data_IF_586110267127
#
_entry.id   IF_586110267127
#
_cell.length_a   1.000
_cell.length_b   1.000
_cell.length_c   1.000
_cell.angle_alpha   90.00
_cell.angle_beta   90.00
_cell.angle_gamma   90.00
#
_symmetry.space_group_name_H-M   'P 1'
#
loop_
_entity.id
_entity.type
_entity.pdbx_description
1 polymer ?
#
# COMPACT_ATOMS: atom_id res chain seq x y z
N UNK A 1 -8.51 3.59 29.21
CA UNK A 1 -8.57 2.53 27.74
C UNK A 1 -7.09 2.39 26.91
N UNK A 2 -7.14 1.60 26.89
CA UNK A 2 -5.57 0.83 26.51
C UNK A 2 -5.60 1.25 24.55
N UNK A 3 -4.09 1.33 24.66
CA UNK A 3 -3.88 1.33 23.12
C UNK A 3 -2.89 0.66 22.84
N UNK A 4 -3.53 -0.24 21.32
CA UNK A 4 -2.83 -1.12 20.55
C UNK A 4 -1.93 -0.33 19.35
N UNK A 5 -0.43 -0.48 18.97
CA UNK A 5 0.02 0.13 18.30
C UNK A 5 0.34 -0.98 17.19
N UNK A 6 0.14 -0.80 15.90
CA UNK A 6 1.46 -1.81 15.07
C UNK A 6 2.43 -1.42 13.65
N UNK A 7 3.20 -1.69 14.03
CA UNK A 7 4.47 -1.30 12.87
C UNK A 7 4.11 -1.72 12.08
N UNK A 8 4.15 -1.98 10.69
CA UNK A 8 4.67 -2.38 9.85
C UNK A 8 6.22 -2.05 9.09
N UNK A 9 7.23 -2.51 9.27
CA UNK A 9 8.77 -2.87 8.60
C UNK A 9 9.07 -3.56 8.23
N UNK A 10 9.89 -3.17 6.91
CA UNK A 10 10.60 -3.62 5.86
C UNK A 10 10.29 -3.03 4.61
N UNK A 11 9.71 -3.85 3.73
CA UNK A 11 10.37 -3.12 2.45
C UNK A 11 8.45 -3.37 2.29
N UNK A 12 7.78 -1.67 1.24
CA UNK A 12 6.44 -1.79 0.77
C UNK A 12 6.31 -1.81 -0.68
N UNK A 13 5.18 -2.13 -0.72
CA UNK A 13 4.16 -1.97 -2.34
C UNK A 13 3.48 -0.75 -2.17
N UNK A 14 3.04 -0.16 -2.53
CA UNK A 14 1.93 1.27 -3.47
C UNK A 14 1.76 1.02 -4.85
N UNK A 15 0.47 0.49 -5.06
CA UNK A 15 -0.14 0.48 -6.64
C UNK A 15 -0.96 1.80 -6.42
N UNK A 16 -0.90 2.42 -7.67
CA UNK A 16 -2.10 3.98 -7.82
C UNK A 16 -2.74 3.41 -9.39
N UNK A 17 -3.91 3.68 -8.93
CA UNK A 17 -4.72 3.29 -10.41
C UNK A 17 -4.83 4.85 -10.78
N UNK A 18 -4.66 5.20 -11.66
CA UNK A 18 -5.16 7.10 -11.59
C UNK A 18 -5.86 7.37 -12.85
N UNK A 19 -6.67 7.95 -11.97
CA UNK A 19 -7.87 8.06 -12.68
C UNK A 19 -8.18 9.48 -13.60
N UNK A 20 -7.93 9.52 -15.13
CA UNK A 20 -8.08 10.95 -15.62
C UNK A 20 -9.35 10.88 -16.97
N UNK A 21 -10.13 12.45 -16.44
CA UNK A 21 -10.66 11.90 -17.67
C UNK A 21 -10.31 12.05 -19.36
N UNK A 22 -11.25 12.14 -19.90
CA UNK A 22 -10.75 11.82 -21.22
C UNK A 22 -10.25 13.34 -22.16
N UNK A 23 -10.41 14.28 -21.80
CA UNK A 23 -9.84 15.86 -21.91
C UNK A 23 -8.21 15.75 -21.72
N UNK A 24 -8.43 15.51 -20.32
CA UNK A 24 -7.00 15.90 -19.87
C UNK A 24 -5.74 14.77 -20.52
N UNK A 25 -6.51 12.82 -20.08
CA UNK A 25 -5.80 12.37 -20.79
C UNK A 25 -5.15 12.42 -22.13
N UNK A 26 -6.01 12.96 -23.03
CA UNK A 26 -5.51 13.35 -24.49
C UNK A 26 -4.70 14.66 -24.61
N UNK A 27 -4.78 15.69 -23.76
CA UNK A 27 -3.80 16.73 -23.30
C UNK A 27 -2.83 16.45 -23.11
N UNK A 28 -2.45 15.42 -22.11
CA UNK A 28 -1.55 15.02 -21.26
C UNK A 28 -0.45 13.94 -22.17
N UNK A 29 -1.26 13.16 -23.24
CA UNK A 29 -0.25 12.19 -24.08
C UNK A 29 0.00 12.74 -25.28
N UNK A 30 -0.65 14.19 -25.66
CA UNK A 30 -0.15 14.86 -26.72
C UNK A 30 1.31 15.42 -26.02
N UNK A 31 1.36 15.98 -24.97
CA UNK A 31 2.37 16.73 -23.81
C UNK A 31 3.64 15.69 -24.11
N UNK A 32 3.45 13.97 -23.53
CA UNK A 32 3.98 13.02 -23.61
C UNK A 32 4.82 12.99 -25.15
N UNK A 33 3.89 12.64 -25.99
CA UNK A 33 4.41 12.60 -27.85
C UNK A 33 5.31 13.85 -27.98
N UNK A 34 5.13 14.81 -27.79
CA UNK A 34 6.29 16.39 -27.87
C UNK A 34 7.46 16.00 -27.19
N UNK A 35 7.53 15.53 -26.13
CA UNK A 35 8.95 14.85 -25.03
C UNK A 35 8.68 13.52 -25.71
N UNK A 36 8.70 13.09 -26.47
CA UNK A 36 9.27 11.40 -26.80
C UNK A 36 9.25 10.40 -26.23
N UNK A 37 8.39 11.15 -25.08
CA UNK A 37 8.41 9.59 -23.27
C UNK A 37 6.94 9.12 -23.43
N UNK A 38 7.03 7.77 -22.87
CA UNK A 38 5.15 7.04 -22.79
C UNK A 38 4.24 8.22 -21.49
N UNK A 39 3.45 8.61 -21.23
CA UNK A 39 2.18 9.06 -20.39
C UNK A 39 3.04 9.03 -19.18
N UNK A 40 3.21 7.57 -18.94
CA UNK A 40 3.74 6.56 -17.62
C UNK A 40 4.70 7.97 -17.23
N UNK A 41 5.64 7.55 -17.87
CA UNK A 41 6.77 7.96 -17.98
C UNK A 41 6.94 9.99 -17.41
N UNK A 42 6.06 10.69 -18.07
CA UNK A 42 5.83 12.30 -17.81
C UNK A 42 5.31 12.13 -16.40
N UNK A 43 4.28 11.21 -16.16
CA UNK A 43 3.51 11.22 -15.00
C UNK A 43 4.36 11.17 -13.53
N UNK A 44 5.61 10.89 -13.69
CA UNK A 44 6.59 10.07 -12.45
C UNK A 44 7.90 11.23 -12.79
N UNK A 45 7.50 12.39 -13.98
CA UNK A 45 8.36 13.82 -13.92
C UNK A 45 8.41 14.56 -13.21
N UNK A 46 8.92 14.96 -11.92
CA UNK A 46 8.38 15.95 -11.09
C UNK A 46 8.19 17.58 -11.84
N UNK A 47 8.42 17.81 -12.95
CA UNK A 47 9.01 18.57 -13.33
C UNK A 47 8.14 18.90 -14.67
N UNK A 48 6.97 18.19 -14.72
CA UNK A 48 5.72 17.70 -15.72
C UNK A 48 4.82 18.85 -15.24
N UNK A 49 4.55 18.74 -13.30
CA UNK A 49 3.40 19.55 -12.49
C UNK A 49 3.81 20.54 -12.43
N UNK A 50 5.40 20.89 -12.51
CA UNK A 50 5.32 22.87 -12.16
C UNK A 50 5.58 23.16 -13.62
N UNK A 51 5.25 22.00 -14.79
CA UNK A 51 4.71 22.83 -16.19
C UNK A 51 3.60 23.04 -16.30
N UNK A 52 2.51 22.64 -15.81
CA UNK A 52 1.13 22.59 -16.12
C UNK A 52 1.34 23.87 -15.48
N UNK A 53 1.23 25.26 -14.51
CA UNK A 53 1.03 25.96 -13.66
C UNK A 53 0.25 25.93 -13.06
N UNK A 54 -0.77 24.72 -12.26
CA UNK A 54 -1.95 24.17 -11.75
C UNK A 54 -1.39 24.28 -9.87
N UNK A 55 -2.19 25.24 -9.48
CA UNK A 55 -2.01 25.42 -7.61
C UNK A 55 -2.12 24.07 -6.97
N UNK A 56 -3.39 23.47 -8.14
CA UNK A 56 -3.41 21.99 -7.36
C UNK A 56 -3.41 20.94 -7.75
N UNK A 57 -2.58 20.89 -8.69
CA UNK A 57 -1.19 19.88 -8.80
C UNK A 57 -0.10 20.15 -8.72
N UNK A 58 0.24 19.62 -7.40
CA UNK A 58 2.00 19.75 -7.31
C UNK A 58 3.18 18.55 -7.71
N UNK A 59 1.89 17.18 -7.83
CA UNK A 59 2.55 16.11 -7.93
C UNK A 59 1.58 15.06 -8.22
N UNK A 60 2.56 13.66 -8.78
CA UNK A 60 1.15 12.93 -9.13
C UNK A 60 0.43 12.34 -7.53
N UNK A 61 0.85 12.75 -6.54
CA UNK A 61 -0.04 12.30 -5.40
C UNK A 61 -1.11 13.20 -5.17
N UNK A 62 -1.63 14.48 -5.81
CA UNK A 62 -2.33 15.45 -6.12
C UNK A 62 -3.66 14.95 -6.86
N UNK A 63 -3.20 13.26 -7.71
CA UNK A 63 -4.13 12.80 -8.96
C UNK A 63 -5.22 12.30 -8.35
N UNK A 64 -6.30 11.93 -8.60
CA UNK A 64 -7.20 10.73 -8.24
C UNK A 64 -6.39 9.77 -8.35
N UNK A 65 -7.22 8.73 -7.01
CA UNK A 65 -6.54 7.51 -7.70
C UNK A 65 -6.92 5.97 -6.73
N UNK A 66 -7.39 5.21 -7.15
CA UNK A 66 -7.71 4.03 -6.33
C UNK A 66 -6.28 3.49 -5.97
N UNK A 67 -5.81 3.43 -4.62
CA UNK A 67 -4.19 3.07 -3.95
C UNK A 67 -4.70 1.98 -3.44
N UNK A 68 -4.05 0.65 -4.21
CA UNK A 68 -3.77 -0.14 -2.45
C UNK A 68 -1.97 -0.52 -2.74
N UNK A 69 -1.71 -0.28 -1.01
CA UNK A 69 -0.68 -0.49 -0.50
C UNK A 69 -0.25 -1.96 0.24
N UNK A 70 0.55 -2.10 0.71
CA UNK A 70 1.06 -3.11 2.00
C UNK A 70 2.17 -3.49 2.33
N UNK A 71 2.91 -4.23 2.63
CA UNK A 71 4.03 -4.74 3.48
C UNK A 71 4.50 -6.06 2.58
N UNK A 72 5.15 -5.87 1.90
CA UNK A 72 5.79 -7.16 1.26
C UNK A 72 6.49 -8.06 1.95
N UNK A 73 6.51 -9.68 1.47
CA UNK A 73 6.80 -10.99 1.73
C UNK A 73 7.77 -10.70 1.47
N UNK A 74 8.99 -9.76 2.54
CA UNK A 74 10.53 -10.14 2.45
C UNK A 74 11.02 -10.29 3.66
N UNK A 75 12.15 -10.94 3.53
CA UNK A 75 13.34 -11.10 4.58
C UNK A 75 13.08 -10.43 5.76
N UNK A 76 13.36 -9.19 5.44
CA UNK A 76 13.35 -7.94 6.41
C UNK A 76 12.27 -7.63 6.95
N UNK A 77 11.12 -7.98 6.22
CA UNK A 77 10.29 -7.08 6.73
C UNK A 77 9.23 -7.98 7.76
N UNK A 78 8.37 -7.71 8.77
CA UNK A 78 7.69 -7.82 9.93
C UNK A 78 7.00 -6.73 10.58
N UNK A 79 6.35 -7.32 11.35
CA UNK A 79 4.72 -6.54 12.10
C UNK A 79 5.05 -6.48 13.35
N UNK A 80 5.17 -5.39 14.21
CA UNK A 80 5.06 -5.30 15.80
C UNK A 80 3.87 -4.98 16.30
N UNK A 81 3.23 -5.79 17.31
CA UNK A 81 2.49 -5.15 18.15
C UNK A 81 2.76 -4.86 19.33
N UNK A 82 2.23 -4.01 19.66
CA UNK A 82 2.82 -2.81 20.70
C UNK A 82 1.24 -2.63 21.43
N UNK A 83 1.73 -3.13 22.51
CA UNK A 83 0.21 -2.90 23.76
C UNK A 83 1.09 -2.65 25.03
N UNK A 84 0.06 -1.71 25.92
CA UNK A 84 0.62 -0.65 27.29
C UNK A 84 1.84 -0.17 26.80
N UNK A 85 2.92 0.30 25.75
CA UNK A 85 3.87 0.50 25.78
C UNK A 85 5.07 -0.35 25.58
N UNK A 86 4.73 -1.90 25.08
CA UNK A 86 5.56 -3.21 25.00
C UNK A 86 5.47 -3.85 24.11
N UNK A 87 6.28 -3.97 23.55
CA UNK A 87 6.28 -5.05 22.44
C UNK A 87 5.79 -6.51 22.29
N UNK A 88 4.78 -7.18 21.98
CA UNK A 88 3.84 -8.10 22.49
C UNK A 88 4.11 -9.21 21.60
N UNK A 89 4.14 -8.59 20.34
CA UNK A 89 4.23 -9.73 19.77
C UNK A 89 5.08 -9.82 18.34
N UNK A 90 6.20 -10.17 17.59
CA UNK A 90 6.54 -9.91 16.26
C UNK A 90 5.99 -10.97 15.04
N UNK A 91 5.53 -10.69 14.06
CA UNK A 91 5.24 -11.73 13.30
C UNK A 91 6.12 -11.50 11.74
N UNK A 92 6.32 -12.21 11.35
CA UNK A 92 6.86 -12.13 9.71
C UNK A 92 5.98 -12.16 8.80
N UNK A 93 5.43 -11.61 7.69
CA UNK A 93 4.83 -11.61 6.66
C UNK A 93 4.60 -13.36 5.76
N UNK A 94 5.66 -13.73 5.94
CA UNK A 94 6.05 -15.15 5.62
C UNK A 94 4.67 -15.89 6.57
N UNK A 95 4.69 -16.08 7.77
CA UNK A 95 3.95 -16.64 8.60
C UNK A 95 2.20 -16.29 8.58
N UNK A 96 2.02 -14.99 7.81
CA UNK A 96 0.89 -14.96 6.99
C UNK A 96 0.03 -15.76 5.92
N UNK A 97 1.65 -16.17 5.01
CA UNK A 97 1.42 -16.27 3.65
C UNK A 97 1.60 -17.99 3.57
N UNK A 98 2.02 -18.37 4.22
CA UNK A 98 2.47 -19.65 4.57
C UNK A 98 1.41 -20.83 4.65
N UNK A 99 0.67 -21.39 3.28
CA UNK A 99 -0.34 -22.31 3.32
C UNK A 99 0.19 -23.74 3.68
N UNK A 100 1.07 -24.24 3.96
CA UNK A 100 1.49 -25.58 4.49
C UNK A 100 1.88 -25.84 5.89
N UNK A 101 0.89 -24.75 6.54
CA UNK A 101 0.73 -25.26 8.29
C UNK A 101 -0.83 -26.22 7.85
N UNK A 102 -0.59 -27.23 8.92
CA UNK A 102 -1.92 -27.26 8.93
C UNK A 102 -3.19 -27.31 9.49
N UNK A 103 -3.06 -25.88 10.52
CA UNK A 103 -4.36 -25.24 11.22
C UNK A 103 -3.45 -23.53 11.05
N UNK A 104 -4.30 -22.89 10.16
CA UNK A 104 -4.23 -21.42 10.40
C UNK A 104 -3.76 -20.50 11.52
N UNK A 105 -2.77 -19.88 11.58
CA UNK A 105 -2.10 -19.39 12.78
C UNK A 105 -2.63 -18.07 13.39
N UNK A 106 -3.27 -17.48 11.83
CA UNK A 106 -3.97 -16.09 11.86
C UNK A 106 -5.46 -16.10 11.51
N UNK A 107 -6.00 -15.33 11.40
CA UNK A 107 -7.30 -15.20 10.78
C UNK A 107 -7.06 -14.46 9.37
N UNK A 108 -7.16 -14.62 7.92
CA UNK A 108 -6.89 -14.30 7.05
C UNK A 108 -7.58 -14.00 5.98
N UNK A 109 -7.46 -12.72 5.72
CA UNK A 109 -8.72 -12.67 4.34
C UNK A 109 -7.82 -12.21 2.96
N UNK A 110 -8.05 -12.79 2.24
CA UNK A 110 -7.33 -12.58 0.64
C UNK A 110 -8.61 -11.51 0.28
N UNK A 111 -8.07 -10.40 -0.34
CA UNK A 111 -8.87 -9.38 -0.80
C UNK A 111 -8.63 -9.65 -2.31
N UNK A 112 -10.08 -9.93 -2.55
CA UNK A 112 -10.15 -10.48 -3.96
C UNK A 112 -10.47 -9.18 -4.87
N UNK A 113 -10.67 -7.72 -4.81
CA UNK A 113 -10.37 -6.72 -5.26
C UNK A 113 -9.47 -6.22 -6.16
N UNK A 114 -7.89 -6.50 -5.58
CA UNK A 114 -7.11 -6.36 -6.49
C UNK A 114 -6.12 -7.72 -6.82
N UNK A 115 -6.88 -8.59 -8.27
CA UNK A 115 -5.82 -9.80 -8.71
C UNK A 115 -5.02 -9.04 -9.80
N UNK A 116 -3.60 -8.45 -10.04
CA UNK A 116 -3.06 -8.21 -10.78
C UNK A 116 -3.38 -9.04 -12.54
N UNK A 117 -4.11 -10.51 -12.14
CA UNK A 117 -4.77 -10.65 -13.50
C UNK A 117 -6.13 -9.96 -13.91
N UNK A 118 -6.91 -9.44 -13.60
CA UNK A 118 -8.09 -8.69 -13.42
C UNK A 118 -7.99 -7.30 -12.96
N UNK A 119 -6.69 -6.52 -13.75
CA UNK A 119 -6.31 -5.04 -13.26
C UNK A 119 -7.53 -4.34 -14.91
N UNK A 120 -8.03 -3.57 -14.55
CA UNK A 120 -9.11 -2.76 -15.07
C UNK A 120 -8.02 -2.02 -15.97
N UNK A 121 -8.62 -1.49 -17.70
CA UNK A 121 -7.69 -0.31 -18.28
C UNK A 121 -7.98 0.92 -17.70
N UNK A 122 -6.61 1.31 -17.33
CA UNK A 122 -5.72 2.54 -17.37
C UNK A 122 -4.68 2.81 -16.89
N UNK A 123 -4.00 3.44 -16.14
CA UNK A 123 -2.61 4.24 -15.90
C UNK A 123 -2.63 3.47 -14.35
N UNK A 124 -1.54 2.84 -14.17
CA UNK A 124 -1.07 2.22 -13.37
C UNK A 124 0.54 2.71 -12.77
N UNK A 125 0.83 3.62 -11.66
CA UNK A 125 2.13 3.51 -11.02
C UNK A 125 2.08 3.15 -9.63
N UNK A 126 3.32 1.93 -9.99
CA UNK A 126 4.31 1.50 -8.62
C UNK A 126 5.08 1.96 -7.74
N UNK A 127 5.01 1.99 -6.62
CA UNK A 127 6.11 2.29 -5.81
C UNK A 127 6.82 1.39 -4.79
N UNK A 128 7.89 1.19 -4.89
CA UNK A 128 8.49 0.28 -3.70
C UNK A 128 9.12 1.22 -3.02
N UNK A 129 9.40 0.95 -1.64
CA UNK A 129 9.66 1.61 -0.57
C UNK A 129 10.30 0.77 0.63
N UNK A 130 10.83 1.04 1.69
CA UNK A 130 11.74 0.48 2.36
C UNK A 130 11.43 1.33 4.00
N UNK A 131 11.48 0.97 4.93
CA UNK A 131 11.67 1.51 6.19
C UNK A 131 10.17 1.14 7.04
N UNK A 132 10.03 2.29 7.53
CA UNK A 132 8.64 2.07 8.33
C UNK A 132 7.05 2.41 7.26
N UNK A 133 6.79 1.71 6.68
CA UNK A 133 5.39 1.35 5.71
C UNK A 133 4.48 2.11 6.39
N UNK A 134 3.97 1.19 7.18
CA UNK A 134 2.80 2.19 8.32
C UNK A 134 3.07 2.44 10.10
N UNK A 135 2.41 3.01 10.67
CA UNK A 135 2.58 3.18 11.96
C UNK A 135 1.01 3.33 11.67
N UNK A 136 -0.26 2.53 13.04
CA UNK A 136 -1.23 2.36 13.03
C UNK A 136 -1.31 2.17 14.80
N UNK A 137 -2.79 3.10 14.88
CA UNK A 137 -3.11 2.97 16.36
C UNK A 137 -4.49 2.60 16.56
N UNK A 138 -4.85 1.69 17.96
CA UNK A 138 -6.29 1.69 18.22
C UNK A 138 -6.30 2.02 19.74
N UNK A 139 -7.78 2.53 20.15
CA UNK A 139 -8.08 2.82 21.57
C UNK A 139 -8.73 1.83 21.92
N UNK A 140 -8.70 0.24 22.69
CA UNK A 140 -9.68 -0.59 23.06
C UNK A 140 -9.98 -0.20 24.79
N UNK A 141 -11.04 -0.35 25.22
CA UNK A 141 -11.86 -0.70 26.31
C UNK A 141 -10.99 -1.47 27.46
N UNK A 142 -10.77 -3.18 26.77
CA UNK A 142 -10.40 -3.73 27.03
C UNK A 142 -8.80 -3.59 28.10
N UNK A 143 -8.34 -4.70 28.52
CA UNK A 143 -7.17 -4.41 29.30
C UNK A 143 -6.36 -5.19 29.05
N UNK A 144 -6.75 -6.31 28.47
CA UNK A 144 -6.41 -7.45 27.66
C UNK A 144 -6.24 -7.18 26.36
N UNK A 145 -5.03 -8.16 25.30
CA UNK A 145 -4.83 -7.80 23.93
C UNK A 145 -5.11 -9.53 23.57
N UNK A 146 -5.96 -9.90 22.91
CA UNK A 146 -6.05 -11.18 22.21
C UNK A 146 -5.54 -11.43 20.91
N UNK A 147 -4.59 -12.18 20.18
CA UNK A 147 -3.81 -12.69 18.95
C UNK A 147 -5.25 -12.65 18.53
N UNK A 148 -5.85 -13.44 18.49
CA UNK A 148 -6.95 -14.68 17.81
C UNK A 148 -8.10 -13.57 17.14
N UNK A 149 -7.99 -11.96 18.09
CA UNK A 149 -8.85 -10.75 17.47
C UNK A 149 -8.62 -10.39 16.32
N UNK A 150 -7.52 -10.52 16.13
CA UNK A 150 -6.84 -9.67 14.40
C UNK A 150 -7.42 -10.54 13.41
N UNK A 151 -7.40 -9.62 12.36
CA UNK A 151 -8.17 -10.31 11.04
C UNK A 151 -6.97 -9.16 10.33
N UNK A 152 -6.18 -10.42 9.65
CA UNK A 152 -5.21 -9.79 8.23
C UNK A 152 -5.63 -9.98 6.96
N UNK A 153 -5.61 -8.84 6.41
CA UNK A 153 -6.06 -8.73 4.77
C UNK A 153 -5.06 -8.97 4.05
N UNK A 154 -4.76 -9.47 3.30
CA UNK A 154 -3.40 -10.09 1.99
C UNK A 154 -3.98 -10.27 0.76
N UNK A 155 -2.68 -9.13 0.05
CA UNK A 155 -3.32 -8.87 -1.81
C UNK A 155 -2.03 -9.89 -2.43
N UNK A 156 -2.05 -9.86 -3.64
CA UNK A 156 -1.37 -10.23 -5.00
C UNK A 156 -1.20 -9.51 -6.10
N UNK A 157 0.37 -8.98 -6.18
CA UNK A 157 0.51 -8.12 -7.52
C UNK A 157 1.66 -9.08 -8.29
N UNK A 158 1.15 -9.43 -9.25
CA UNK A 158 2.32 -10.58 -10.26
C UNK A 158 2.71 -11.47 -9.14
N UNK A 159 3.87 -11.76 -8.79
CA UNK A 159 4.54 -12.89 -8.38
C UNK A 159 5.05 -12.58 -6.31
N UNK A 160 4.39 -10.71 -6.31
CA UNK A 160 4.64 -10.50 -4.88
C UNK A 160 2.91 -10.11 -3.87
N UNK A 161 3.07 -11.38 -3.04
CA UNK A 161 2.44 -11.14 -1.41
C UNK A 161 2.31 -10.21 -1.05
N UNK A 162 1.40 -9.29 -0.46
CA UNK A 162 1.66 -8.02 0.56
C UNK A 162 0.59 -8.13 1.30
N UNK A 163 0.65 -7.51 2.67
CA UNK A 163 0.21 -7.52 3.74
C UNK A 163 -0.60 -5.52 3.32
N UNK A 164 -1.92 -5.79 3.25
CA UNK A 164 -2.47 -4.25 2.63
C UNK A 164 -3.64 -3.45 4.34
N UNK A 165 -4.10 -4.28 4.81
CA UNK A 165 -4.61 -4.17 6.38
C UNK A 165 -4.46 -5.47 7.18
N UNK A 166 -4.62 -4.26 8.29
CA UNK A 166 -5.14 -5.33 9.51
C UNK A 166 -5.87 -4.31 10.31
N UNK A 167 -7.22 -5.61 11.21
CA UNK A 167 -8.48 -5.26 11.99
C UNK A 167 -8.13 -6.01 13.16
N UNK A 168 -8.91 -5.12 14.22
CA UNK A 168 -8.86 -5.41 15.53
C UNK A 168 -10.52 -5.76 15.90
N UNK A 169 -10.78 -7.01 16.06
CA UNK A 169 -12.55 -7.33 16.19
C UNK A 169 -13.17 -5.93 15.40
N UNK A 170 -12.91 -6.37 13.90
CA UNK A 170 -13.43 -5.86 12.95
C UNK A 170 -13.18 -4.43 12.72
N UNK A 171 -12.25 -3.49 13.72
CA UNK A 171 -12.46 -2.54 13.58
C UNK A 171 -10.84 -2.15 12.81
N UNK A 172 -10.99 -1.14 11.83
CA UNK A 172 -9.89 -1.01 11.69
C UNK A 172 -8.99 0.07 12.66
N UNK A 173 -7.59 -0.26 12.14
CA UNK A 173 -6.85 0.81 13.10
C UNK A 173 -6.41 2.49 12.05
N UNK A 174 -6.04 3.32 12.86
CA UNK A 174 -6.16 4.93 12.11
C UNK A 174 -4.89 4.55 12.13
N UNK A 175 -4.65 5.16 10.77
CA UNK A 175 -2.87 5.79 10.45
C UNK A 175 -2.56 6.79 11.14
N UNK A 176 -1.26 6.66 11.78
CA UNK A 176 -0.04 7.72 12.33
C UNK A 176 0.65 8.05 11.83
N UNK A 177 1.41 7.13 11.01
CA UNK A 177 2.42 7.83 10.16
C UNK A 177 3.46 6.84 9.43
N UNK A 178 4.03 7.32 8.45
CA UNK A 178 5.21 6.30 7.39
C UNK A 178 6.71 7.19 7.46
N UNK A 179 7.46 6.59 7.75
CA UNK A 179 8.93 6.71 7.60
C UNK A 179 9.76 5.70 6.86
N UNK A 180 9.17 5.57 5.51
CA UNK A 180 9.92 4.96 4.28
C UNK A 180 10.47 5.95 3.43
N UNK A 181 11.19 5.34 2.47
CA UNK A 181 12.02 5.55 1.01
C UNK A 181 11.25 5.18 0.34
N UNK A 182 11.47 5.91 -0.58
CA UNK A 182 11.08 5.38 -1.74
C UNK A 182 12.64 4.86 -2.62
N UNK A 183 12.68 4.00 -2.74
CA UNK A 183 13.59 2.76 -3.65
C UNK A 183 13.53 2.56 -5.41
N UNK A 184 12.28 2.64 -5.57
CA UNK A 184 11.84 2.41 -7.35
C UNK A 184 10.47 2.79 -7.20
N UNK A 185 10.16 3.45 -8.39
CA UNK A 185 9.16 3.33 -9.07
C UNK A 185 9.47 3.62 -10.51
N UNK A 186 7.73 2.99 -11.05
CA UNK A 186 7.22 2.48 -12.58
C UNK A 186 6.04 2.73 -12.81
N UNK A 187 5.82 2.95 -14.07
CA UNK A 187 4.46 3.06 -14.56
C UNK A 187 4.18 2.39 -15.81
N UNK A 188 2.79 1.92 -16.25
CA UNK A 188 2.26 0.84 -16.87
C UNK A 188 0.89 1.38 -17.35
N UNK A 189 0.27 1.34 -18.31
CA UNK A 189 -0.82 1.56 -18.66
C UNK A 189 -1.60 0.03 -19.70
N UNK A 190 -3.12 -0.04 -19.13
CA UNK A 190 -3.51 -1.00 -19.72
C UNK A 190 -4.73 -0.73 -20.58
N UNK A 191 -4.71 -0.99 -21.75
CA UNK A 191 -5.71 -0.73 -22.67
C UNK A 191 -7.15 -1.73 -22.53
#
# INVERSE_FOLDING_TARGET
MSKIKINLLGEGIEIRQIHLDADRYQQWNEIAKRKNCSLTDLLLDPFFYHQLRDSKLASILDLEAAVTSGVLDKPKSHIEFWFKRRKVLKVKPNELFNEMVLFPLYQIEKNPIFDSNQLESGIYIIKKEIGLIASMELKIAKDSLNIDDFTFTTSQFENEQFLTNIKYQNQNLNFVKSDALTTYQTGFEIE
#
